data_IF_321441059558
#
_entry.id   IF_321441059558
#
_cell.length_a   1.000
_cell.length_b   1.000
_cell.length_c   1.000
_cell.angle_alpha   90.00
_cell.angle_beta   90.00
_cell.angle_gamma   90.00
#
_symmetry.space_group_name_H-M   'P 1'
#
loop_
_entity.id
_entity.type
_entity.pdbx_description
1 polymer ?
#
# COMPACT_ATOMS: atom_id res chain seq x y z
N UNK A 1 -4.35 13.08 -9.69
CA UNK A 1 -5.54 12.79 -9.41
C UNK A 1 -6.68 13.65 -10.33
N UNK A 2 -6.57 14.93 -10.69
CA UNK A 2 -7.07 15.39 -11.14
C UNK A 2 -7.52 14.78 -12.84
N UNK A 3 -6.88 14.28 -13.67
CA UNK A 3 -6.93 13.51 -14.56
C UNK A 3 -7.92 12.13 -14.49
N UNK A 4 -7.84 11.80 -13.03
CA UNK A 4 -8.68 10.18 -12.65
C UNK A 4 -10.00 11.05 -12.83
N UNK A 5 -10.12 11.76 -11.51
CA UNK A 5 -11.36 12.34 -11.42
C UNK A 5 -12.60 12.48 -12.63
N UNK A 6 -11.63 13.17 -13.79
CA UNK A 6 -11.90 13.72 -14.95
C UNK A 6 -12.74 12.16 -15.35
N UNK A 7 -11.57 11.42 -15.75
CA UNK A 7 -12.09 9.97 -16.07
C UNK A 7 -13.14 9.16 -16.03
N UNK A 8 -12.88 9.45 -14.38
CA UNK A 8 -14.35 8.18 -14.08
C UNK A 8 -15.68 9.72 -14.10
N UNK A 9 -15.70 10.53 -14.03
CA UNK A 9 -17.01 11.84 -14.10
C UNK A 9 -17.48 11.79 -15.69
N UNK A 10 -15.90 11.72 -17.08
CA UNK A 10 -16.83 11.26 -18.10
C UNK A 10 -17.16 9.74 -18.25
N UNK A 11 -16.77 8.81 -17.60
CA UNK A 11 -17.51 7.47 -18.22
C UNK A 11 -19.03 7.63 -17.43
N UNK A 12 -18.86 8.33 -16.42
CA UNK A 12 -19.65 8.35 -15.41
C UNK A 12 -21.53 9.12 -16.35
N UNK A 13 -20.82 9.78 -16.94
CA UNK A 13 -21.85 10.70 -17.73
C UNK A 13 -22.16 9.94 -19.12
N UNK A 14 -21.22 9.10 -19.91
CA UNK A 14 -21.52 8.23 -20.87
C UNK A 14 -22.44 7.78 -20.38
N UNK A 15 -22.54 6.75 -19.09
CA UNK A 15 -23.23 5.44 -18.74
C UNK A 15 -24.68 6.25 -18.71
N UNK A 16 -24.90 7.47 -18.02
CA UNK A 16 -26.39 7.78 -17.92
C UNK A 16 -26.85 8.77 -19.24
N UNK A 17 -26.34 8.79 -19.85
CA UNK A 17 -26.48 9.09 -21.52
C UNK A 17 -26.99 8.06 -21.76
N UNK A 18 -26.67 6.65 -22.19
CA UNK A 18 -26.83 5.43 -22.69
C UNK A 18 -28.32 5.31 -21.89
N UNK A 19 -28.55 5.39 -20.65
CA UNK A 19 -29.93 4.58 -19.65
C UNK A 19 -30.93 6.19 -19.80
N UNK A 20 -30.76 7.52 -19.82
CA UNK A 20 -31.74 8.17 -19.73
C UNK A 20 -32.35 9.18 -20.90
N UNK A 21 -31.34 8.75 -22.20
CA UNK A 21 -31.54 9.40 -23.39
C UNK A 21 -32.83 8.62 -24.08
N UNK A 22 -32.43 7.30 -24.18
CA UNK A 22 -33.72 6.65 -24.81
C UNK A 22 -34.69 6.26 -23.92
N UNK A 23 -34.84 6.29 -22.21
CA UNK A 23 -35.76 6.75 -21.61
C UNK A 23 -36.75 8.01 -22.44
N UNK A 24 -36.10 9.27 -22.18
CA UNK A 24 -36.82 10.56 -22.12
C UNK A 24 -36.86 10.76 -23.80
N UNK A 25 -36.62 10.20 -24.70
CA UNK A 25 -37.34 10.23 -25.85
C UNK A 25 -37.99 9.37 -26.39
N UNK A 26 -38.42 8.35 -26.06
CA UNK A 26 -39.60 7.43 -26.32
C UNK A 26 -40.60 7.34 -25.74
N UNK A 27 -41.66 8.43 -24.93
CA UNK A 27 -42.59 8.41 -24.59
C UNK A 27 -43.78 9.22 -25.72
N UNK A 28 -44.83 8.61 -26.59
CA UNK A 28 -45.85 8.56 -26.52
C UNK A 28 -46.08 8.67 -27.81
N UNK A 29 -45.73 9.24 -28.70
CA UNK A 29 -46.46 9.71 -30.26
C UNK A 29 -46.56 8.70 -31.33
N UNK A 30 -45.56 7.54 -31.11
CA UNK A 30 -45.49 6.66 -32.93
C UNK A 30 -46.90 5.83 -32.71
N UNK A 31 -47.26 5.48 -31.33
CA UNK A 31 -48.51 4.48 -31.54
C UNK A 31 -49.96 5.16 -31.79
N UNK A 32 -49.83 6.59 -31.58
CA UNK A 32 -51.26 7.05 -31.79
C UNK A 32 -51.06 7.64 -33.53
N UNK A 33 -50.07 7.95 -33.71
CA UNK A 33 -50.01 8.50 -35.03
C UNK A 33 -50.33 7.33 -36.41
N UNK A 34 -50.08 6.02 -35.88
CA UNK A 34 -49.77 4.82 -36.81
C UNK A 34 -51.69 4.39 -36.88
N UNK A 35 -51.76 4.42 -35.79
CA UNK A 35 -53.35 4.13 -35.36
C UNK A 35 -54.29 5.00 -36.45
N UNK A 36 -53.99 6.28 -36.11
CA UNK A 36 -54.74 7.65 -36.89
C UNK A 36 -54.74 7.38 -38.35
N UNK A 37 -53.22 7.01 -38.84
CA UNK A 37 -53.20 6.75 -40.19
C UNK A 37 -53.78 5.22 -40.59
N UNK A 38 -53.55 4.30 -39.68
CA UNK A 38 -54.03 2.95 -40.25
C UNK A 38 -55.74 3.12 -40.16
N UNK A 39 -55.98 4.09 -39.71
CA UNK A 39 -57.98 3.99 -39.43
C UNK A 39 -58.41 4.58 -40.47
N UNK A 40 -57.67 5.45 -41.02
CA UNK A 40 -57.84 6.94 -42.04
C UNK A 40 -57.78 6.11 -43.59
N UNK A 41 -56.69 4.93 -43.85
CA UNK A 41 -56.59 4.16 -44.43
C UNK A 41 -58.16 3.46 -45.14
N UNK A 42 -58.20 2.55 -43.77
CA UNK A 42 -59.41 1.65 -43.94
C UNK A 42 -60.69 2.23 -44.46
N UNK A 43 -61.50 3.62 -43.64
CA UNK A 43 -62.18 4.53 -43.99
C UNK A 43 -62.23 4.76 -45.73
N UNK A 44 -61.12 5.66 -45.70
CA UNK A 44 -61.02 5.44 -47.54
C UNK A 44 -61.10 4.18 -48.38
N UNK A 45 -60.95 3.07 -48.23
CA UNK A 45 -61.11 1.49 -48.69
C UNK A 45 -62.79 1.64 -48.93
N UNK A 46 -63.03 1.72 -47.81
CA UNK A 46 -64.37 1.15 -47.59
C UNK A 46 -65.27 2.15 -48.27
N UNK A 47 -64.65 3.60 -48.25
CA UNK A 47 -65.93 4.40 -49.75
C UNK A 47 -65.48 4.38 -50.63
N UNK A 48 -64.28 3.77 -51.30
CA UNK A 48 -64.12 3.10 -52.40
C UNK A 48 -64.60 1.84 -53.07
N UNK A 49 -65.00 1.07 -51.96
CA UNK A 49 -65.74 -0.03 -52.24
C UNK A 49 -67.40 0.27 -52.61
N UNK A 50 -67.67 1.33 -51.80
CA UNK A 50 -69.30 1.70 -51.33
C UNK A 50 -69.50 2.31 -52.94
N UNK A 51 -68.58 3.13 -53.29
CA UNK A 51 -68.41 3.92 -54.96
C UNK A 51 -68.37 2.70 -56.17
N UNK A 52 -68.03 1.55 -55.86
CA UNK A 52 -67.72 0.29 -56.98
C UNK A 52 -69.11 -0.38 -56.62
N UNK A 53 -69.61 -0.50 -55.51
CA UNK A 53 -70.71 -1.35 -55.67
C UNK A 53 -72.26 -0.78 -56.16
N UNK A 54 -72.21 0.83 -56.10
CA UNK A 54 -72.97 1.64 -56.47
C UNK A 54 -72.54 1.38 -58.34
N UNK A 55 -71.79 1.63 -58.77
CA UNK A 55 -71.40 1.82 -59.96
C UNK A 55 -71.92 0.09 -60.68
N UNK A 56 -71.32 -0.85 -60.02
CA UNK A 56 -71.73 -2.38 -60.63
C UNK A 56 -73.11 -2.53 -59.93
N UNK A 57 -74.26 -1.58 -59.84
CA UNK A 57 -75.42 -2.26 -59.68
C UNK A 57 -75.71 -2.68 -58.29
N UNK A 58 -75.03 -2.93 -57.82
CA UNK A 58 -75.40 -3.80 -56.68
C UNK A 58 -75.68 -3.12 -55.08
N UNK A 59 -75.49 -1.61 -55.24
CA UNK A 59 -76.49 -0.05 -54.06
C UNK A 59 -77.25 0.35 -54.97
N UNK A 60 -78.25 0.84 -54.28
CA UNK A 60 -79.18 1.36 -54.64
C UNK A 60 -78.75 2.75 -54.46
N UNK A 61 -78.99 3.94 -55.14
CA UNK A 61 -78.54 5.54 -54.99
C UNK A 61 -78.70 5.53 -53.39
N UNK A 62 -79.57 5.41 -53.24
CA UNK A 62 -80.64 6.23 -51.45
C UNK A 62 -79.50 5.11 -50.80
N UNK A 63 -79.32 3.58 -50.83
CA UNK A 63 -78.60 3.40 -50.10
C UNK A 63 -76.77 3.46 -49.85
N UNK A 64 -76.52 4.32 -51.16
CA UNK A 64 -75.24 4.90 -51.07
C UNK A 64 -74.95 6.09 -50.59
N UNK A 65 -75.70 7.05 -50.15
CA UNK A 65 -76.11 8.27 -49.68
C UNK A 65 -76.50 7.81 -48.12
N UNK A 66 -77.09 6.73 -47.61
CA UNK A 66 -77.07 6.39 -46.45
C UNK A 66 -75.61 6.24 -46.03
N UNK A 67 -75.21 4.88 -46.48
CA UNK A 67 -73.74 4.77 -46.11
C UNK A 67 -72.33 5.70 -45.96
N UNK A 68 -72.40 6.72 -47.06
CA UNK A 68 -71.82 7.73 -47.37
C UNK A 68 -71.95 8.64 -46.01
N UNK A 69 -73.27 8.80 -45.73
CA UNK A 69 -73.68 9.62 -44.59
C UNK A 69 -73.10 9.22 -43.18
N UNK A 70 -72.90 8.17 -42.88
CA UNK A 70 -72.50 7.12 -41.80
C UNK A 70 -70.98 7.11 -41.62
N UNK A 71 -70.49 7.28 -43.02
CA UNK A 71 -69.17 6.70 -43.26
C UNK A 71 -68.37 8.46 -42.91
N UNK A 72 -69.25 9.12 -43.42
CA UNK A 72 -68.47 10.88 -42.96
C UNK A 72 -68.87 11.32 -41.23
N UNK A 73 -69.51 10.37 -40.65
CA UNK A 73 -69.63 10.90 -39.51
C UNK A 73 -68.76 10.23 -38.91
N UNK A 74 -68.28 9.07 -38.54
CA UNK A 74 -67.26 8.05 -38.16
C UNK A 74 -65.72 8.66 -38.39
N UNK A 75 -65.53 9.25 -39.97
CA UNK A 75 -64.91 10.16 -40.12
C UNK A 75 -64.53 11.26 -39.06
N UNK A 76 -65.63 12.19 -39.00
CA UNK A 76 -65.61 13.27 -38.07
C UNK A 76 -65.59 13.38 -36.70
N UNK A 77 -66.17 11.75 -36.45
CA UNK A 77 -65.69 11.51 -34.50
C UNK A 77 -64.37 11.17 -34.68
N UNK A 78 -63.46 10.20 -35.03
CA UNK A 78 -62.22 9.82 -35.39
C UNK A 78 -61.48 10.87 -35.46
N UNK A 79 -61.82 12.28 -36.09
CA UNK A 79 -60.77 13.17 -36.36
C UNK A 79 -61.33 14.49 -35.91
N UNK A 80 -62.25 14.29 -34.48
CA UNK A 80 -63.10 15.10 -33.15
C UNK A 80 -61.86 14.57 -31.87
N UNK A 81 -61.26 13.72 -31.67
CA UNK A 81 -60.78 13.51 -30.66
C UNK A 81 -59.34 14.23 -30.75
N UNK A 82 -59.07 15.39 -30.60
CA UNK A 82 -57.69 16.56 -30.86
C UNK A 82 -57.71 16.21 -28.98
N UNK A 83 -58.80 16.09 -28.10
CA UNK A 83 -58.46 16.78 -26.80
C UNK A 83 -59.82 15.84 -25.74
N UNK A 84 -58.70 15.11 -25.40
CA UNK A 84 -58.77 14.02 -24.02
C UNK A 84 -58.39 14.92 -23.20
N UNK A 85 -58.99 15.55 -22.15
CA UNK A 85 -58.71 16.50 -21.29
C UNK A 85 -56.95 15.97 -20.58
N UNK A 86 -55.92 16.42 -20.74
CA UNK A 86 -54.23 15.75 -20.08
C UNK A 86 -54.64 14.82 -18.61
N UNK A 87 -55.18 13.96 -18.37
CA UNK A 87 -54.29 13.37 -17.84
C UNK A 87 -52.92 13.48 -17.56
N UNK A 88 -52.44 13.90 -16.40
CA UNK A 88 -50.97 13.88 -16.62
C UNK A 88 -50.94 12.20 -16.47
N UNK A 89 -50.24 12.12 -17.26
CA UNK A 89 -49.94 10.25 -17.12
C UNK A 89 -48.14 10.86 -17.26
N UNK A 90 -48.21 10.54 -16.12
CA UNK A 90 -46.91 10.45 -15.17
C UNK A 90 -46.04 9.39 -15.71
N UNK A 91 -45.50 9.83 -16.73
CA UNK A 91 -44.70 8.35 -17.89
C UNK A 91 -43.59 8.10 -16.54
N UNK A 92 -43.64 6.68 -16.50
CA UNK A 92 -43.54 5.96 -15.33
C UNK A 92 -41.52 6.21 -15.62
N UNK A 93 -41.63 6.02 -17.37
CA UNK A 93 -40.23 6.11 -17.41
C UNK A 93 -39.37 7.18 -17.78
N UNK A 94 -39.93 8.51 -17.59
CA UNK A 94 -39.71 9.62 -16.84
C UNK A 94 -38.84 9.71 -15.70
N UNK A 95 -39.46 8.96 -14.70
CA UNK A 95 -39.61 8.95 -13.84
C UNK A 95 -38.68 8.24 -12.94
N UNK A 96 -38.33 6.80 -13.75
CA UNK A 96 -37.82 5.86 -13.65
C UNK A 96 -36.28 6.80 -14.27
N UNK A 97 -36.45 7.13 -15.07
CA UNK A 97 -35.03 8.04 -15.34
C UNK A 97 -34.27 8.79 -14.36
N UNK A 98 -35.06 9.60 -13.91
CA UNK A 98 -34.59 10.65 -12.84
C UNK A 98 -34.63 9.90 -12.02
N UNK A 99 -35.05 8.75 -11.25
CA UNK A 99 -34.58 8.05 -10.29
C UNK A 99 -33.55 7.56 -10.46
N UNK A 100 -32.92 6.92 -11.36
CA UNK A 100 -31.26 6.43 -12.07
C UNK A 100 -30.56 7.60 -12.34
N UNK A 101 -30.91 8.48 -12.80
CA UNK A 101 -29.87 9.39 -12.56
C UNK A 101 -29.25 10.17 -11.38
N UNK A 102 -30.28 10.00 -10.22
CA UNK A 102 -29.63 10.03 -8.72
C UNK A 102 -28.77 9.06 -8.42
N UNK A 103 -29.74 7.89 -8.12
CA UNK A 103 -29.36 6.62 -7.23
C UNK A 103 -27.84 5.98 -8.11
N UNK A 104 -27.57 6.26 -9.25
CA UNK A 104 -26.02 5.94 -9.73
C UNK A 104 -25.05 6.33 -9.93
N UNK A 105 -25.14 7.44 -9.63
CA UNK A 105 -23.99 8.07 -8.93
C UNK A 105 -23.45 8.41 -7.58
N UNK A 106 -24.65 7.81 -6.85
CA UNK A 106 -24.35 7.89 -5.30
C UNK A 106 -24.41 6.20 -5.44
N UNK A 107 -24.53 5.34 -5.40
CA UNK A 107 -24.45 3.77 -4.93
C UNK A 107 -23.05 4.10 -5.95
N UNK A 108 -22.68 4.18 -6.79
CA UNK A 108 -20.94 4.53 -7.07
C UNK A 108 -19.82 4.74 -6.35
N UNK A 109 -20.37 5.91 -5.52
CA UNK A 109 -19.79 6.78 -4.44
C UNK A 109 -19.70 5.84 -3.50
N UNK A 110 -20.79 5.20 -2.96
CA UNK A 110 -20.63 4.66 -1.64
C UNK A 110 -20.43 3.54 -2.03
N UNK A 111 -19.94 2.43 -3.53
CA UNK A 111 -19.23 1.05 -3.61
C UNK A 111 -17.98 1.81 -3.70
N UNK A 112 -17.71 2.73 -4.12
CA UNK A 112 -16.24 3.42 -4.23
C UNK A 112 -15.68 3.35 -2.72
N UNK A 113 -16.39 3.70 -1.36
CA UNK A 113 -15.79 3.89 -0.54
C UNK A 113 -15.53 2.44 0.43
N UNK A 114 -16.78 1.85 0.16
CA UNK A 114 -16.62 0.37 0.44
C UNK A 114 -15.71 -0.89 0.00
N UNK A 115 -15.16 -0.61 -1.29
CA UNK A 115 -14.06 -1.59 -1.80
C UNK A 115 -13.24 -1.10 -2.75
N UNK A 116 -12.97 0.47 -2.51
CA UNK A 116 -12.08 1.21 -3.37
C UNK A 116 -10.66 2.04 -2.40
N UNK A 117 -9.91 2.69 -2.53
CA UNK A 117 -8.83 2.73 -2.38
C UNK A 117 -8.97 4.23 -1.93
N UNK A 118 -9.71 5.02 -0.83
CA UNK A 118 -10.16 6.49 -1.32
C UNK A 118 -8.77 7.05 -0.38
N UNK A 119 -7.70 6.69 0.01
CA UNK A 119 -6.76 7.35 0.55
C UNK A 119 -6.03 7.65 -0.90
N UNK A 120 -6.07 7.25 -2.04
CA UNK A 120 -5.45 7.25 -3.36
C UNK A 120 -6.08 8.71 -3.68
N UNK A 121 -6.97 9.46 -2.93
CA UNK A 121 -7.75 10.62 -3.48
C UNK A 121 -7.27 11.85 -2.53
N UNK A 122 -6.48 11.46 -1.70
CA UNK A 122 -6.06 12.76 -0.84
C UNK A 122 -4.30 12.76 -1.08
N UNK A 123 -4.07 14.43 -1.72
CA UNK A 123 -2.96 14.54 -1.54
C UNK A 123 -1.88 14.03 -0.82
N UNK A 124 -1.11 13.36 -1.42
CA UNK A 124 0.57 12.77 -0.95
C UNK A 124 1.23 13.26 -0.07
N UNK A 125 0.90 14.57 0.75
CA UNK A 125 1.39 15.07 1.62
C UNK A 125 0.89 15.03 3.05
N UNK A 126 -0.05 14.08 2.76
CA UNK A 126 -0.97 13.49 4.26
C UNK A 126 -0.50 11.88 4.55
N UNK A 127 0.15 11.22 4.56
CA UNK A 127 0.53 10.21 4.41
C UNK A 127 1.77 9.68 5.05
N UNK A 128 2.37 10.44 5.90
CA UNK A 128 3.75 10.44 6.29
C UNK A 128 3.95 10.95 7.74
N UNK A 129 2.53 10.44 8.70
CA UNK A 129 2.64 10.55 10.35
C UNK A 129 1.16 9.87 10.88
N UNK A 130 0.87 8.79 11.49
CA UNK A 130 -0.32 8.73 11.68
C UNK A 130 -1.44 9.68 12.09
N UNK A 131 -2.40 8.68 11.59
CA UNK A 131 -3.74 9.03 12.12
C UNK A 131 -4.29 10.39 12.88
N UNK A 132 -5.15 10.78 12.51
CA UNK A 132 -5.81 12.38 12.72
C UNK A 132 -4.99 13.46 12.84
N UNK A 133 -5.66 14.09 13.13
CA UNK A 133 -5.28 15.65 13.35
C UNK A 133 -4.53 16.61 12.45
N UNK A 134 -4.85 17.56 11.89
CA UNK A 134 -4.28 18.25 10.97
C UNK A 134 -3.46 19.49 11.60
N UNK A 135 -2.86 20.33 10.79
CA UNK A 135 -1.98 21.32 11.04
C UNK A 135 -2.86 23.00 10.71
N UNK A 136 -2.86 23.38 11.69
CA UNK A 136 -3.49 24.50 11.31
C UNK A 136 -2.85 25.97 10.97
N UNK A 137 -2.87 26.77 10.26
CA UNK A 137 -1.80 27.58 9.80
C UNK A 137 -1.98 29.25 9.79
N UNK A 138 -3.10 29.36 9.89
CA UNK A 138 -4.35 30.64 10.76
C UNK A 138 -4.06 31.03 11.92
N UNK A 139 -3.42 32.37 12.28
CA UNK A 139 -3.29 32.43 13.45
C UNK A 139 -4.90 32.99 14.20
N UNK A 140 -5.83 33.40 13.48
CA UNK A 140 -6.97 33.46 13.51
C UNK A 140 -7.91 31.41 14.17
N UNK A 141 -7.31 31.12 13.36
CA UNK A 141 -7.48 29.81 13.62
C UNK A 141 -7.18 28.88 14.62
N UNK A 142 -5.77 29.53 15.14
CA UNK A 142 -5.35 28.93 16.51
C UNK A 142 -5.84 29.67 17.52
N UNK A 143 -5.90 31.05 17.50
CA UNK A 143 -7.03 31.23 19.00
C UNK A 143 -8.44 31.26 18.81
N UNK A 144 -9.14 30.93 17.81
CA UNK A 144 -10.37 30.24 17.65
C UNK A 144 -10.25 28.89 18.46
N UNK A 145 -9.38 28.30 18.41
CA UNK A 145 -9.17 26.67 19.36
C UNK A 145 -8.77 27.10 20.03
N UNK A 146 -8.30 27.77 20.67
CA UNK A 146 -7.61 28.10 21.95
C UNK A 146 -8.72 28.82 22.67
N UNK A 147 -9.81 29.48 22.13
CA UNK A 147 -10.84 29.69 23.31
C UNK A 147 -12.05 29.15 23.27
N UNK A 148 -11.97 27.50 22.60
CA UNK A 148 -12.73 26.45 22.55
C UNK A 148 -11.90 25.49 23.72
N UNK A 149 -10.71 25.71 23.63
CA UNK A 149 -10.20 24.44 24.50
C UNK A 149 -9.70 25.11 25.96
N UNK A 150 -9.62 26.43 26.06
CA UNK A 150 -10.54 27.17 27.42
C UNK A 150 -11.71 26.70 27.86
N UNK A 151 -12.83 26.63 27.22
CA UNK A 151 -14.01 25.92 27.45
C UNK A 151 -14.33 24.66 27.78
N UNK A 152 -13.33 23.38 26.92
CA UNK A 152 -13.35 21.95 26.74
C UNK A 152 -11.89 21.64 27.17
N UNK A 153 -11.18 22.06 28.20
CA UNK A 153 -10.25 21.71 28.32
C UNK A 153 -9.53 19.77 28.05
N UNK A 154 -10.59 19.44 28.77
CA UNK A 154 -10.45 17.85 28.33
C UNK A 154 -10.44 17.15 26.64
N UNK A 155 -10.65 17.98 25.61
CA UNK A 155 -10.50 18.08 24.35
C UNK A 155 -8.81 17.85 23.96
N UNK A 156 -8.27 16.36 24.31
CA UNK A 156 -7.18 15.90 23.64
C UNK A 156 -6.52 16.38 22.53
N UNK A 157 -7.57 15.67 21.46
CA UNK A 157 -7.25 15.88 19.80
C UNK A 157 -7.02 17.31 19.47
N UNK A 158 -7.65 18.34 20.27
CA UNK A 158 -7.57 19.76 20.06
C UNK A 158 -5.67 20.58 20.69
N UNK A 159 -6.22 19.83 21.80
CA UNK A 159 -4.64 20.07 22.18
C UNK A 159 -3.23 19.46 21.17
N UNK A 160 -3.62 18.64 20.76
CA UNK A 160 -2.51 17.63 19.63
C UNK A 160 -2.72 18.95 18.61
N UNK A 161 -3.67 18.83 18.16
CA UNK A 161 -3.51 20.05 16.54
C UNK A 161 -2.84 20.94 17.18
N UNK A 162 -3.43 21.75 18.26
CA UNK A 162 -2.68 22.88 18.88
C UNK A 162 -1.13 23.06 18.56
N UNK A 163 -0.20 21.70 19.32
CA UNK A 163 0.87 21.85 19.89
C UNK A 163 1.35 21.71 18.62
N UNK A 164 0.86 20.82 17.85
CA UNK A 164 1.84 20.83 16.20
C UNK A 164 1.79 21.66 15.87
N UNK A 165 0.57 22.98 15.44
CA UNK A 165 0.58 23.95 14.51
C UNK A 165 1.27 24.26 14.85
N UNK A 166 1.80 24.62 16.52
CA UNK A 166 2.62 25.79 17.00
C UNK A 166 3.89 25.47 16.47
N UNK A 167 4.15 23.96 16.48
CA UNK A 167 5.71 23.09 16.28
C UNK A 167 5.98 23.77 14.98
N UNK A 168 5.12 23.33 13.68
CA UNK A 168 5.40 23.54 12.56
C UNK A 168 5.37 24.94 12.56
N UNK A 169 4.97 25.96 12.76
CA UNK A 169 5.00 27.71 12.82
C UNK A 169 6.42 28.12 13.77
N UNK A 170 6.74 27.10 13.97
CA UNK A 170 8.55 27.55 15.16
C UNK A 170 7.71 28.29 16.43
N UNK A 171 6.62 28.27 16.45
CA UNK A 171 6.30 28.59 18.21
C UNK A 171 6.46 27.89 18.99
N UNK A 172 7.42 27.19 19.58
CA UNK A 172 8.19 26.11 20.28
C UNK A 172 7.68 26.60 21.58
N UNK A 173 7.68 27.63 22.49
CA UNK A 173 7.30 28.15 23.44
C UNK A 173 5.83 27.74 23.58
N UNK A 174 4.89 28.13 22.75
CA UNK A 174 3.39 28.02 22.44
C UNK A 174 3.29 26.31 22.80
N UNK A 175 3.86 25.71 22.00
CA UNK A 175 3.68 23.82 21.05
C UNK A 175 4.24 23.30 22.79
N UNK A 176 5.26 23.62 23.54
CA UNK A 176 5.43 23.30 24.66
C UNK A 176 4.50 23.18 25.69
N UNK A 177 3.93 24.51 25.81
CA UNK A 177 3.01 24.63 26.79
C UNK A 177 1.24 23.80 26.21
N UNK A 178 0.86 23.63 24.83
CA UNK A 178 0.14 22.70 24.51
C UNK A 178 0.19 21.27 24.88
N UNK A 179 1.34 20.72 24.51
CA UNK A 179 1.77 19.62 24.48
C UNK A 179 1.77 19.12 26.26
N UNK A 180 2.22 20.28 26.93
CA UNK A 180 1.81 20.15 28.90
C UNK A 180 0.49 19.81 29.14
N UNK A 181 -0.05 20.17 28.65
CA UNK A 181 -1.74 19.86 28.57
C UNK A 181 -1.66 18.50 28.28
N UNK A 182 -1.42 17.70 26.72
CA UNK A 182 -1.81 16.95 26.07
C UNK A 182 -0.95 15.96 26.81
N UNK A 183 0.07 15.62 27.72
CA UNK A 183 0.39 14.81 28.45
C UNK A 183 0.17 14.19 29.79
N UNK A 184 -0.80 15.52 30.27
CA UNK A 184 -1.83 15.17 31.46
C UNK A 184 -2.74 14.26 31.01
N UNK A 185 -3.80 14.81 29.75
CA UNK A 185 -4.47 14.05 29.60
C UNK A 185 -4.91 12.73 28.81
N UNK A 186 -3.83 12.33 28.06
CA UNK A 186 -3.27 11.58 27.59
C UNK A 186 -1.59 10.68 28.02
N UNK A 187 -1.27 10.35 29.21
CA UNK A 187 -0.19 10.44 29.29
C UNK A 187 0.53 8.88 29.25
N UNK A 188 -0.48 7.78 28.52
CA UNK A 188 0.34 6.45 28.27
C UNK A 188 0.66 6.52 26.38
N UNK A 189 0.51 7.55 25.96
CA UNK A 189 1.44 7.49 24.32
C UNK A 189 2.61 7.93 24.32
N UNK A 190 3.62 6.67 24.04
CA UNK A 190 4.86 6.94 23.61
C UNK A 190 5.12 8.24 23.03
N UNK A 191 4.80 7.47 21.84
CA UNK A 191 4.76 8.73 20.73
C UNK A 191 4.70 10.54 21.06
N UNK A 192 3.53 10.51 21.76
CA UNK A 192 3.60 11.63 21.95
C UNK A 192 4.23 12.21 22.94
N UNK A 193 5.13 11.38 24.11
CA UNK A 193 5.77 11.99 24.74
C UNK A 193 7.41 12.69 24.00
N UNK A 194 7.92 11.30 22.80
CA UNK A 194 8.43 11.49 22.49
C UNK A 194 8.68 12.98 21.10
N UNK A 195 7.20 13.42 20.39
CA UNK A 195 6.96 14.39 20.01
C UNK A 195 7.04 15.61 20.85
N UNK A 196 6.64 15.57 22.51
CA UNK A 196 6.67 16.65 23.44
C UNK A 196 8.42 17.19 23.33
N UNK A 197 9.31 15.80 23.67
CA UNK A 197 10.90 16.18 23.96
C UNK A 197 11.85 16.65 22.53
N UNK A 198 11.40 16.17 21.23
CA UNK A 198 11.48 17.16 20.61
C UNK A 198 11.11 18.19 19.95
N UNK A 199 9.69 18.96 20.67
CA UNK A 199 9.87 20.09 20.39
C UNK A 199 10.47 20.78 21.52
N UNK A 200 10.23 20.24 22.69
CA UNK A 200 11.23 20.96 24.22
C UNK A 200 12.53 20.94 24.05
N UNK A 201 13.11 20.09 23.21
CA UNK A 201 14.40 20.63 22.69
C UNK A 201 14.50 21.41 21.38
N UNK A 202 13.25 21.85 20.41
CA UNK A 202 13.76 22.85 19.98
C UNK A 202 13.68 24.44 20.32
N UNK A 203 12.72 23.89 21.59
CA UNK A 203 12.90 25.38 22.39
C UNK A 203 13.89 26.02 22.86
N UNK A 204 14.90 24.86 23.68
CA UNK A 204 16.00 24.77 24.46
C UNK A 204 17.11 24.95 23.37
N UNK A 205 17.09 25.73 22.09
CA UNK A 205 18.55 25.86 21.58
C UNK A 205 18.89 24.20 20.51
N UNK A 206 17.74 23.23 20.57
CA UNK A 206 17.88 21.82 19.89
C UNK A 206 19.16 20.65 20.95
N UNK A 207 19.19 21.51 22.03
CA UNK A 207 19.54 20.52 22.63
C UNK A 207 18.75 19.40 23.33
N UNK A 208 19.00 18.51 23.80
CA UNK A 208 18.69 16.76 23.52
C UNK A 208 18.53 16.69 25.35
N UNK A 209 19.52 17.67 25.91
CA UNK A 209 20.04 17.50 27.55
C UNK A 209 19.03 17.76 28.22
N UNK A 210 18.92 17.36 29.51
CA UNK A 210 18.13 18.00 30.15
C UNK A 210 16.45 17.04 30.83
N UNK A 211 15.67 18.26 30.34
CA UNK A 211 14.50 17.90 30.32
C UNK A 211 13.68 16.99 28.88
N UNK A 212 14.15 16.96 28.37
CA UNK A 212 13.79 16.08 26.85
C UNK A 212 14.49 15.09 26.92
N UNK A 213 15.70 14.48 27.51
CA UNK A 213 15.89 12.99 27.79
C UNK A 213 15.23 12.69 28.56
N UNK A 214 14.61 13.34 29.85
CA UNK A 214 13.64 12.80 30.47
C UNK A 214 12.26 12.33 29.89
N UNK A 215 12.18 12.98 29.01
CA UNK A 215 10.59 13.38 28.46
C UNK A 215 10.60 11.91 27.19
N UNK A 216 12.06 11.11 27.04
CA UNK A 216 12.47 10.24 25.77
C UNK A 216 12.60 9.19 26.81
N UNK A 217 13.19 9.30 28.09
CA UNK A 217 13.02 8.01 28.82
C UNK A 217 11.45 7.48 29.38
N UNK A 218 10.66 8.66 29.56
CA UNK A 218 9.20 8.29 29.49
C UNK A 218 8.62 7.63 28.31
N UNK A 219 8.81 8.09 26.99
CA UNK A 219 8.72 7.55 25.68
C UNK A 219 8.51 6.08 25.32
N UNK A 220 9.78 5.79 25.73
CA UNK A 220 10.48 4.25 25.95
C UNK A 220 10.16 3.60 27.22
N UNK A 221 9.93 4.09 28.41
CA UNK A 221 9.19 2.99 29.27
C UNK A 221 7.86 2.71 29.01
N UNK A 222 7.23 3.46 28.15
CA UNK A 222 5.89 3.29 27.83
C UNK A 222 5.41 2.20 26.69
N UNK A 223 6.63 2.32 25.70
CA UNK A 223 7.03 1.45 24.13
C UNK A 223 8.43 1.74 23.80
N UNK A 224 9.28 1.03 24.42
CA UNK A 224 10.70 0.38 24.26
C UNK A 224 10.90 -0.05 22.84
N UNK A 225 10.17 0.31 21.97
CA UNK A 225 10.07 -0.73 20.48
C UNK A 225 10.22 1.17 20.32
N UNK A 226 9.21 2.36 20.87
CA UNK A 226 9.20 3.72 19.93
C UNK A 226 10.75 4.07 19.19
N UNK A 227 10.57 3.95 17.46
CA UNK A 227 11.50 4.27 16.58
C UNK A 227 11.91 5.90 16.73
N UNK A 228 10.75 6.68 17.10
CA UNK A 228 11.48 7.86 16.95
C UNK A 228 11.96 8.13 18.48
N UNK A 229 11.70 7.75 19.38
CA UNK A 229 12.30 8.03 20.67
C UNK A 229 13.64 7.04 20.88
N UNK A 230 13.64 5.98 20.12
CA UNK A 230 14.84 5.38 20.10
C UNK A 230 16.39 6.16 19.04
N UNK A 231 15.73 7.04 18.30
CA UNK A 231 16.54 7.59 17.41
C UNK A 231 16.91 9.08 17.93
N UNK A 232 16.51 9.65 18.51
CA UNK A 232 16.25 10.73 19.62
C UNK A 232 17.44 10.63 20.69
N UNK A 233 16.92 9.30 21.78
CA UNK A 233 17.86 9.22 22.50
C UNK A 233 19.11 8.54 22.10
N UNK A 234 18.81 7.96 21.07
CA UNK A 234 20.58 7.88 20.63
C UNK A 234 21.48 9.22 20.46
N UNK A 235 20.96 10.49 19.66
CA UNK A 235 21.14 11.55 19.09
C UNK A 235 21.61 12.33 20.93
N UNK A 236 20.56 11.89 21.92
CA UNK A 236 20.90 12.51 23.25
C UNK A 236 21.90 12.10 23.76
N UNK A 237 21.95 11.17 23.89
CA UNK A 237 23.17 9.77 24.51
C UNK A 237 24.74 10.50 23.97
N UNK A 238 24.61 10.71 22.30
CA UNK A 238 25.40 10.97 21.12
C UNK A 238 26.40 12.50 22.35
N UNK A 239 25.19 13.37 22.29
CA UNK A 239 25.20 14.98 22.85
C UNK A 239 26.19 14.15 24.44
N UNK A 240 25.30 13.97 25.33
CA UNK A 240 26.29 13.61 26.69
C UNK A 240 27.15 12.84 26.82
N UNK A 241 27.93 12.40 26.00
CA UNK A 241 29.26 11.68 25.79
C UNK A 241 29.29 10.24 26.08
N UNK A 242 27.87 9.46 26.35
CA UNK A 242 27.10 8.32 26.64
C UNK A 242 27.18 7.82 25.15
N UNK A 243 28.22 7.42 24.67
CA UNK A 243 27.97 6.38 23.22
C UNK A 243 27.93 5.21 23.24
N UNK A 244 28.26 4.48 24.70
CA UNK A 244 27.43 3.21 24.54
C UNK A 244 25.88 2.90 24.47
N UNK A 245 25.30 4.13 25.56
CA UNK A 245 23.86 3.94 24.91
C UNK A 245 23.65 4.40 23.85
N UNK A 246 24.11 5.29 23.21
CA UNK A 246 23.79 5.73 21.77
C UNK A 246 24.06 4.91 21.24
N UNK A 247 25.11 4.06 21.30
CA UNK A 247 25.04 2.78 20.01
C UNK A 247 24.02 1.78 20.78
N UNK A 248 23.50 1.62 21.55
CA UNK A 248 22.44 0.72 21.92
C UNK A 248 21.27 1.13 21.67
N UNK A 249 20.50 2.38 21.85
CA UNK A 249 19.52 2.85 20.99
C UNK A 249 19.34 2.95 19.40
N UNK A 250 20.24 3.12 19.17
CA UNK A 250 20.70 3.51 17.46
C UNK A 250 20.63 1.76 16.59
N UNK A 251 21.48 1.01 17.75
CA UNK A 251 21.12 -0.76 17.09
C UNK A 251 19.71 -1.01 17.39
N UNK A 252 19.32 -0.79 18.81
CA UNK A 252 17.50 -1.21 18.89
C UNK A 252 16.34 -0.83 17.76
N UNK A 253 17.02 0.52 16.93
CA UNK A 253 15.92 1.20 15.80
C UNK A 253 16.28 0.32 14.35
N UNK A 254 17.70 0.19 14.21
CA UNK A 254 17.87 -0.84 12.97
C UNK A 254 17.22 -1.99 13.04
N UNK A 255 16.96 -2.82 14.33
CA UNK A 255 16.58 -3.57 14.60
C UNK A 255 15.01 -3.96 13.94
N UNK A 256 14.50 -2.33 14.28
CA UNK A 256 12.90 -2.17 13.93
C UNK A 256 12.70 -2.10 12.59
N UNK A 257 13.55 -1.66 11.88
CA UNK A 257 13.43 -0.72 10.14
C UNK A 257 13.75 -2.03 9.39
N UNK A 258 12.68 -1.68 8.27
CA UNK A 258 13.21 -2.13 7.09
C UNK A 258 14.01 -1.91 6.17
N UNK A 259 14.60 -3.51 5.68
CA UNK A 259 16.10 -3.20 5.21
C UNK A 259 16.69 -2.28 4.10
N UNK A 260 15.29 -1.63 3.51
CA UNK A 260 15.54 -1.22 2.31
C UNK A 260 15.15 0.51 2.62
N UNK A 261 15.17 0.68 4.29
CA UNK A 261 14.71 2.02 4.69
C UNK A 261 16.38 3.23 4.25
N UNK A 262 16.65 4.09 3.40
CA UNK A 262 17.93 4.75 3.58
C UNK A 262 18.03 5.43 5.08
N UNK A 263 17.03 6.27 5.56
CA UNK A 263 17.64 6.25 6.82
C UNK A 263 18.94 5.14 7.77
N UNK A 264 18.62 4.32 7.61
CA UNK A 264 19.73 3.42 8.14
C UNK A 264 20.83 3.52 8.00
N UNK A 265 21.27 4.04 6.82
CA UNK A 265 22.89 4.31 6.42
C UNK A 265 23.67 5.35 7.44
N UNK A 266 22.31 6.73 7.39
CA UNK A 266 22.77 7.78 8.36
C UNK A 266 22.99 6.92 9.99
N UNK A 267 21.92 5.75 10.49
CA UNK A 267 22.13 5.41 11.69
C UNK A 267 23.22 4.52 12.40
N UNK A 268 23.69 3.67 10.88
CA UNK A 268 24.96 2.72 10.91
C UNK A 268 26.30 4.03 11.05
N UNK A 269 26.01 4.98 10.68
CA UNK A 269 27.46 6.03 10.07
C UNK A 269 27.40 6.20 11.36
N UNK A 270 26.30 6.83 12.46
CA UNK A 270 26.17 7.47 13.82
C UNK A 270 26.65 6.49 15.07
N UNK A 271 26.25 5.39 14.66
CA UNK A 271 26.66 3.92 15.68
C UNK A 271 28.39 4.20 15.03
N UNK A 272 28.70 4.05 14.04
CA UNK A 272 30.15 3.90 13.68
C UNK A 272 31.22 4.89 14.48
N UNK A 273 30.14 6.14 14.38
CA UNK A 273 31.32 7.59 15.13
C UNK A 273 31.12 7.23 16.19
N UNK A 274 29.76 6.84 17.05
CA UNK A 274 29.51 6.96 18.78
C UNK A 274 30.81 5.63 19.23
N UNK A 275 31.60 4.11 18.12
CA UNK A 275 31.94 3.60 18.50
C UNK A 275 33.18 4.29 18.82
N UNK A 276 33.85 4.94 17.51
CA UNK A 276 35.10 5.20 17.30
C UNK A 276 35.46 6.46 18.92
N UNK A 277 34.39 7.18 19.13
CA UNK A 277 34.49 7.85 20.30
C UNK A 277 34.27 7.06 21.45
N UNK A 278 34.02 5.81 21.71
CA UNK A 278 33.90 5.22 22.71
C UNK A 278 35.43 4.46 22.95
N UNK A 279 36.00 3.70 22.31
CA UNK A 279 37.18 3.53 21.92
C UNK A 279 38.80 4.43 22.55
N UNK A 280 38.16 5.88 22.18
CA UNK A 280 39.17 6.83 22.83
C UNK A 280 38.52 6.84 24.50
N UNK A 281 37.42 6.73 24.77
CA UNK A 281 37.16 6.69 26.66
C UNK A 281 37.64 5.44 27.09
N UNK A 282 38.91 5.88 28.21
CA UNK A 282 39.15 4.98 28.93
C UNK A 282 38.02 3.76 29.40
N UNK A 283 38.76 2.76 29.18
CA UNK A 283 37.81 1.32 29.17
C UNK A 283 36.70 1.10 28.31
N UNK A 284 36.87 2.13 27.41
CA UNK A 284 36.07 2.09 25.64
C UNK A 284 36.30 0.94 25.24
N UNK A 285 37.13 0.37 24.85
CA UNK A 285 37.48 -0.94 24.29
C UNK A 285 36.90 -2.11 24.93
N UNK A 286 36.65 -2.17 25.93
CA UNK A 286 36.55 -3.09 26.99
C UNK A 286 34.66 -2.94 27.19
N UNK A 287 34.25 -1.99 26.99
CA UNK A 287 32.72 -1.23 26.85
C UNK A 287 32.09 -2.08 25.54
N UNK A 288 33.13 -1.82 24.64
CA UNK A 288 32.98 -1.85 22.79
C UNK A 288 32.81 -3.35 22.66
N UNK A 289 33.62 -4.63 23.37
CA UNK A 289 33.63 -6.02 23.09
C UNK A 289 32.52 -6.67 23.84
N UNK A 290 32.37 -5.73 25.25
CA UNK A 290 30.66 -6.06 25.83
C UNK A 290 29.38 -5.61 25.23
N UNK A 291 29.05 -4.94 24.71
CA UNK A 291 28.19 -4.26 23.65
C UNK A 291 27.84 -5.37 22.12
N UNK A 292 29.22 -5.62 21.19
CA UNK A 292 29.18 -6.32 20.94
C UNK A 292 28.63 -7.77 21.53
N UNK A 293 29.20 -8.56 22.92
CA UNK A 293 29.06 -9.45 23.06
C UNK A 293 27.53 -10.33 23.75
N UNK A 294 27.19 -8.72 24.44
CA UNK A 294 25.12 -8.53 24.60
C UNK A 294 24.51 -8.41 23.14
N UNK A 295 24.78 -7.87 22.27
CA UNK A 295 24.37 -8.35 21.12
C UNK A 295 23.99 -9.57 20.41
N UNK A 296 25.41 -10.01 20.52
CA UNK A 296 25.72 -11.57 20.46
C UNK A 296 24.63 -12.59 21.16
N UNK A 297 24.15 -11.84 22.10
CA UNK A 297 23.33 -13.22 23.38
C UNK A 297 21.99 -13.06 23.55
N UNK A 298 21.52 -12.12 22.24
CA UNK A 298 20.04 -12.63 21.37
C UNK A 298 20.38 -13.76 20.40
N UNK A 299 21.51 -14.18 19.67
CA UNK A 299 22.08 -14.84 19.17
C UNK A 299 22.71 -16.27 19.89
N UNK A 300 21.94 -17.34 19.88
CA UNK A 300 22.50 -18.55 19.80
C UNK A 300 23.52 -18.26 19.02
N UNK A 301 24.69 -18.29 20.35
CA UNK A 301 25.88 -18.61 19.32
C UNK A 301 25.47 -19.99 18.43
N UNK A 302 26.40 -19.99 17.30
CA UNK A 302 25.58 -21.64 16.62
C UNK A 302 25.90 -22.62 17.47
N UNK A 303 24.91 -23.11 17.92
CA UNK A 303 24.45 -24.56 18.49
C UNK A 303 25.22 -25.29 17.91
N UNK A 304 26.47 -26.08 18.12
CA UNK A 304 27.12 -26.78 16.89
C UNK A 304 26.33 -28.11 16.22
N UNK A 305 24.73 -28.18 16.95
CA UNK A 305 23.82 -29.23 16.57
C UNK A 305 23.56 -28.58 14.89
N UNK A 306 23.66 -27.27 14.44
CA UNK A 306 22.69 -27.02 13.24
C UNK A 306 23.91 -26.47 12.13
N UNK A 307 25.09 -26.49 12.61
CA UNK A 307 26.23 -26.47 11.25
C UNK A 307 26.11 -27.38 10.39
N UNK A 308 26.43 -27.35 8.78
CA UNK A 308 26.50 -27.87 8.01
C UNK A 308 27.99 -28.11 7.30
N UNK A 309 28.20 -29.79 7.57
CA UNK A 309 29.59 -30.01 7.19
C UNK A 309 29.68 -31.16 6.20
N UNK A 310 30.81 -31.21 5.48
CA UNK A 310 30.78 -31.95 3.97
C UNK A 310 32.10 -31.79 3.15
N UNK A 311 32.21 -32.94 2.35
CA UNK A 311 33.64 -32.72 1.63
C UNK A 311 32.62 -32.54 0.35
N UNK A 312 33.61 -31.39 -0.52
CA UNK A 312 33.50 -31.15 -1.80
C UNK A 312 34.67 -31.99 -2.74
N UNK A 313 34.41 -32.52 -3.89
CA UNK A 313 35.51 -32.89 -4.95
C UNK A 313 34.43 -32.79 -6.09
N UNK A 314 35.62 -33.19 -7.33
CA UNK A 314 35.07 -33.02 -8.49
C UNK A 314 35.38 -34.00 -9.60
N UNK A 315 34.49 -34.55 -10.21
CA UNK A 315 34.34 -35.71 -11.11
C UNK A 315 35.66 -35.77 -11.51
N UNK A 316 36.25 -37.19 -11.86
CA UNK A 316 37.24 -37.61 -13.00
C UNK A 316 37.33 -36.93 -14.54
N UNK A 317 35.85 -36.93 -14.57
CA UNK A 317 35.11 -36.42 -16.32
C UNK A 317 35.43 -35.16 -15.96
N UNK A 318 35.16 -34.02 -15.17
CA UNK A 318 35.06 -33.01 -15.40
C UNK A 318 36.64 -32.19 -14.56
N UNK A 319 37.10 -33.23 -14.29
CA UNK A 319 38.85 -32.31 -13.65
C UNK A 319 39.73 -32.02 -15.27
N UNK A 320 39.08 -32.55 -15.62
CA UNK A 320 40.48 -31.55 -17.01
C UNK A 320 39.90 -30.30 -17.60
N UNK A 321 38.50 -29.94 -17.55
CA UNK A 321 37.57 -28.63 -17.56
C UNK A 321 37.41 -27.15 -16.70
N UNK A 322 38.42 -27.11 -15.74
CA UNK A 322 38.59 -26.02 -14.77
C UNK A 322 40.41 -26.13 -14.66
N UNK A 323 40.51 -24.46 -14.46
CA UNK A 323 41.77 -24.51 -13.82
C UNK A 323 41.64 -24.40 -12.62
N UNK A 324 43.21 -24.44 -11.92
CA UNK A 324 43.55 -24.36 -10.75
C UNK A 324 42.94 -23.16 -9.81
N UNK A 325 43.27 -22.17 -10.56
CA UNK A 325 42.76 -20.76 -10.03
C UNK A 325 41.17 -20.44 -10.12
N UNK A 326 40.36 -21.01 -10.59
CA UNK A 326 39.06 -21.43 -10.69
C UNK A 326 38.16 -21.03 -9.15
N UNK A 327 37.20 -20.37 -9.14
CA UNK A 327 36.61 -20.00 -7.85
C UNK A 327 35.78 -20.88 -7.64
N UNK A 328 35.52 -21.82 -6.83
CA UNK A 328 34.76 -22.25 -6.47
C UNK A 328 34.00 -21.66 -5.18
N UNK A 329 33.01 -21.52 -5.21
CA UNK A 329 31.78 -21.39 -4.12
C UNK A 329 30.76 -22.32 -3.79
N UNK A 330 30.80 -22.20 -2.55
CA UNK A 330 30.40 -23.63 -1.84
C UNK A 330 29.06 -22.47 -0.94
N UNK A 331 27.56 -22.76 -1.41
CA UNK A 331 26.77 -22.21 -0.65
C UNK A 331 25.23 -22.49 -0.42
N UNK A 332 24.59 -22.60 0.92
CA UNK A 332 23.51 -22.83 0.86
C UNK A 332 21.95 -22.07 0.88
N UNK A 333 21.03 -22.87 -0.02
CA UNK A 333 19.74 -21.79 -0.14
C UNK A 333 18.78 -22.79 0.23
N UNK A 334 17.49 -21.96 0.27
CA UNK A 334 16.02 -22.63 0.92
C UNK A 334 15.73 -23.40 -0.28
N UNK A 335 15.00 -24.41 0.09
CA UNK A 335 14.50 -25.39 -0.93
C UNK A 335 13.52 -25.10 -1.47
N UNK A 336 12.53 -24.54 -1.06
CA UNK A 336 11.67 -23.84 -1.31
C UNK A 336 11.29 -21.92 -1.11
N UNK A 337 11.18 -21.36 -2.21
CA UNK A 337 11.00 -19.59 -1.96
C UNK A 337 12.13 -19.42 -2.54
N UNK A 338 12.70 -18.04 -2.37
CA UNK A 338 13.66 -17.21 -3.07
C UNK A 338 14.93 -18.10 -2.99
N UNK A 339 15.70 -17.59 -4.54
CA UNK A 339 17.08 -18.43 -4.66
C UNK A 339 17.83 -17.51 -4.12
N UNK A 340 17.96 -16.73 -3.21
CA UNK A 340 19.39 -16.16 -2.42
C UNK A 340 19.87 -17.19 -1.76
N UNK A 341 21.50 -17.04 -1.89
CA UNK A 341 21.95 -17.43 -0.83
C UNK A 341 22.37 -16.91 0.41
N UNK A 342 21.64 -18.39 1.50
CA UNK A 342 21.70 -18.14 2.70
C UNK A 342 23.09 -18.01 3.13
N UNK A 343 23.99 -18.77 2.80
CA UNK A 343 25.52 -19.10 3.73
C UNK A 343 26.29 -18.83 2.65
N UNK A 344 27.61 -18.05 2.38
CA UNK A 344 28.39 -18.63 1.37
C UNK A 344 29.70 -18.78 1.73
N UNK A 345 30.39 -19.74 0.57
CA UNK A 345 31.76 -19.80 1.42
C UNK A 345 32.74 -20.11 0.26
N UNK A 346 33.90 -19.12 -0.02
CA UNK A 346 34.64 -19.10 -1.53
C UNK A 346 36.09 -19.66 -0.93
N UNK A 347 36.05 -20.22 -1.97
CA UNK A 347 37.48 -21.75 -2.25
C UNK A 347 37.93 -21.42 -3.57
N UNK A 348 39.41 -21.84 -4.05
CA UNK A 348 39.79 -22.03 -5.19
C UNK A 348 40.04 -23.58 -5.78
N UNK A 349 39.49 -24.22 -6.71
CA UNK A 349 39.57 -25.60 -7.24
C UNK A 349 41.20 -26.10 -7.13
N UNK A 350 42.16 -25.88 -6.85
CA UNK A 350 43.56 -26.28 -6.21
C UNK A 350 43.21 -26.78 -4.74
N UNK A 351 42.22 -26.33 -3.99
CA UNK A 351 42.02 -26.88 -2.72
C UNK A 351 40.88 -27.89 -2.44
N UNK A 352 40.44 -28.66 -3.60
CA UNK A 352 39.68 -29.65 -3.87
C UNK A 352 40.79 -31.02 -3.88
N UNK A 353 40.75 -31.92 -3.28
CA UNK A 353 38.94 -32.44 -2.56
C UNK A 353 39.55 -31.41 -0.90
N UNK A 354 38.28 -30.59 -0.79
CA UNK A 354 37.94 -29.74 0.34
C UNK A 354 36.97 -30.32 1.51
N UNK A 355 37.39 -29.86 2.78
CA UNK A 355 36.42 -30.21 4.02
C UNK A 355 35.89 -28.58 4.08
N UNK A 356 33.73 -28.71 3.95
CA UNK A 356 33.48 -27.34 4.33
C UNK A 356 33.02 -27.86 5.21
N UNK A 357 32.60 -26.19 5.82
CA UNK A 357 31.38 -25.84 7.00
C UNK A 357 30.97 -24.85 6.42
N UNK A 358 29.30 -24.28 7.14
CA UNK A 358 28.61 -23.48 6.26
C UNK A 358 27.46 -23.21 7.57
N UNK A 359 27.59 -22.24 8.34
CA UNK A 359 26.54 -21.60 9.41
C UNK A 359 26.35 -20.13 9.11
N UNK A 360 25.21 -19.59 9.96
CA UNK A 360 24.51 -18.86 10.29
C UNK A 360 25.09 -17.50 10.48
N UNK A 361 26.76 -17.50 10.81
CA UNK A 361 28.09 -16.82 10.64
C UNK A 361 27.82 -15.88 9.18
N UNK A 362 27.85 -16.71 8.39
CA UNK A 362 28.53 -16.64 6.69
C UNK A 362 27.41 -16.04 5.83
N UNK A 363 26.12 -15.62 6.90
CA UNK A 363 24.50 -15.14 6.55
C UNK A 363 25.13 -13.94 6.18
N UNK A 364 24.22 -13.10 4.64
CA UNK A 364 24.65 -11.44 3.95
C UNK A 364 23.34 -11.15 5.22
N UNK A 365 22.53 -11.30 6.02
CA UNK A 365 21.38 -10.46 6.62
C UNK A 365 21.14 -11.66 7.51
N UNK A 366 21.36 -11.14 8.75
CA UNK A 366 21.12 -11.61 9.95
C UNK A 366 19.83 -12.60 9.80
N UNK A 367 18.52 -12.48 9.33
CA UNK A 367 17.42 -13.26 9.50
C UNK A 367 17.19 -14.19 8.59
N UNK A 368 17.99 -14.41 7.50
CA UNK A 368 18.54 -15.07 6.44
C UNK A 368 19.29 -16.49 6.64
N UNK A 369 19.72 -16.49 8.15
CA UNK A 369 20.75 -17.89 8.74
C UNK A 369 20.00 -19.39 7.77
N UNK A 370 20.94 -20.43 8.15
CA UNK A 370 20.37 -21.46 7.19
C UNK A 370 19.16 -22.07 8.49
N UNK A 371 19.60 -21.54 10.10
CA UNK A 371 18.88 -22.63 11.17
C UNK A 371 17.44 -22.29 10.72
N UNK A 372 17.29 -20.84 10.02
CA UNK A 372 15.78 -20.07 9.88
C UNK A 372 14.97 -21.02 8.57
N UNK A 373 15.52 -22.15 8.10
CA UNK A 373 14.53 -22.99 7.16
C UNK A 373 14.78 -24.30 7.58
N UNK A 374 13.47 -25.11 7.05
CA UNK A 374 13.30 -26.41 7.89
C UNK A 374 14.08 -26.95 6.46
N UNK A 375 14.15 -26.90 5.04
CA UNK A 375 14.90 -27.19 4.31
C UNK A 375 15.78 -26.00 3.23
N UNK A 376 16.89 -27.19 3.27
CA UNK A 376 17.94 -26.27 2.24
C UNK A 376 18.57 -27.66 1.25
N UNK A 377 19.39 -26.63 0.20
CA UNK A 377 19.80 -27.25 -0.67
C UNK A 377 21.54 -26.49 -0.71
N UNK A 378 22.58 -27.77 -0.53
CA UNK A 378 24.07 -26.89 -0.80
C UNK A 378 24.12 -27.19 -1.92
N UNK A 379 25.20 -26.52 -2.59
CA UNK A 379 25.64 -26.42 -4.15
C UNK A 379 26.94 -25.82 -3.92
N UNK A 380 27.73 -27.13 -4.67
CA UNK A 380 29.22 -26.43 -4.93
C UNK A 380 29.27 -26.21 -6.84
N UNK A 381 29.84 -25.06 -6.85
CA UNK A 381 29.59 -24.09 -8.11
C UNK A 381 31.20 -23.67 -8.07
N UNK A 382 32.02 -24.07 -9.63
CA UNK A 382 33.39 -23.60 -10.15
C UNK A 382 32.70 -22.28 -11.23
N UNK A 383 33.03 -21.60 -10.33
CA UNK A 383 32.86 -20.38 -11.24
C UNK A 383 34.23 -19.94 -12.52
N UNK A 384 34.11 -19.95 -13.40
CA UNK A 384 35.65 -18.83 -14.37
C UNK A 384 35.25 -17.66 -14.28
N UNK A 385 34.06 -17.00 -14.25
CA UNK A 385 33.92 -15.64 -14.12
C UNK A 385 34.31 -14.51 -12.90
N UNK A 386 34.36 -15.82 -11.67
CA UNK A 386 34.49 -15.29 -10.54
C UNK A 386 33.41 -14.76 -9.68
N UNK A 387 32.52 -14.93 -10.57
CA UNK A 387 30.64 -14.56 -9.30
C UNK A 387 29.77 -15.90 -8.95
N UNK A 388 29.03 -15.93 -7.95
CA UNK A 388 28.47 -16.93 -7.23
C UNK A 388 27.32 -16.81 -8.13
N UNK A 389 26.72 -15.88 -9.38
CA UNK A 389 25.67 -16.36 -10.08
C UNK A 389 25.90 -17.52 -11.24
N UNK A 390 25.05 -18.24 -11.50
CA UNK A 390 25.68 -19.41 -12.61
C UNK A 390 25.53 -18.56 -13.89
N UNK A 391 26.12 -19.04 -14.72
CA UNK A 391 26.92 -18.84 -15.79
C UNK A 391 26.88 -19.77 -16.91
N UNK A 392 26.19 -20.15 -17.70
CA UNK A 392 26.64 -21.42 -19.06
C UNK A 392 28.16 -21.60 -19.05
N UNK A 393 28.66 -22.73 -18.73
CA UNK A 393 29.46 -23.28 -18.80
C UNK A 393 30.83 -23.53 -17.26
N UNK A 394 29.40 -23.05 -16.54
CA UNK A 394 30.05 -23.05 -15.00
C UNK A 394 29.92 -24.77 -14.54
N UNK A 395 30.80 -25.25 -13.73
CA UNK A 395 30.75 -26.53 -13.44
C UNK A 395 29.50 -26.53 -11.77
N UNK A 396 28.94 -27.12 -11.69
CA UNK A 396 28.08 -27.70 -10.58
C UNK A 396 28.08 -29.09 -9.58
N UNK A 397 28.52 -28.93 -8.44
CA UNK A 397 27.48 -30.36 -8.27
C UNK A 397 26.08 -29.59 -6.94
N UNK A 398 24.84 -30.50 -6.16
CA UNK A 398 24.68 -30.23 -5.65
C UNK A 398 24.03 -31.69 -4.62
N UNK A 399 23.63 -31.01 -3.15
CA UNK A 399 22.99 -32.29 -2.65
C UNK A 399 21.50 -32.33 -2.66
N UNK A 400 20.99 -32.94 -2.58
CA UNK A 400 19.57 -33.34 -2.25
C UNK A 400 18.91 -31.71 -1.20
N UNK A 401 17.46 -31.77 -0.76
CA UNK A 401 16.80 -31.44 0.20
C UNK A 401 17.51 -32.33 1.24
N UNK A 402 18.30 -31.13 2.19
CA UNK A 402 18.90 -31.65 3.61
C UNK A 402 18.16 -30.98 4.68
N UNK A 403 18.21 -31.18 6.13
CA UNK A 403 18.02 -30.11 6.91
C UNK A 403 19.34 -29.52 7.84
N UNK A 404 18.86 -28.44 7.82
CA UNK A 404 20.11 -27.85 8.66
C UNK A 404 21.01 -28.45 9.85
N UNK A 405 22.38 -28.26 10.15
CA UNK A 405 23.47 -29.55 10.85
C UNK A 405 23.32 -30.37 10.42
N UNK A 406 23.33 -30.78 9.16
CA UNK A 406 23.46 -31.64 8.53
C UNK A 406 24.99 -32.47 7.98
N UNK A 407 25.78 -33.41 8.48
CA UNK A 407 27.83 -33.50 8.88
C UNK A 407 27.78 -34.64 7.57
N UNK A 408 28.94 -34.54 7.52
CA UNK A 408 29.53 -35.62 6.40
C UNK A 408 28.86 -35.82 5.13
N UNK A 409 28.29 -34.44 4.79
CA UNK A 409 27.82 -34.38 3.26
C UNK A 409 29.21 -34.25 1.91
N UNK A 410 28.64 -35.33 0.75
CA UNK A 410 29.25 -35.82 0.09
C UNK A 410 29.01 -34.57 -1.30
N UNK A 411 29.99 -33.85 -1.80
CA UNK A 411 29.31 -33.09 -2.62
C UNK A 411 30.53 -33.32 -3.92
N UNK A 412 29.84 -33.74 -5.62
CA UNK A 412 30.83 -34.35 -6.45
C UNK A 412 30.14 -33.03 -7.48
N UNK A 413 31.28 -32.32 -7.86
CA UNK A 413 30.42 -31.52 -9.18
C UNK A 413 30.70 -32.43 -10.13
N UNK A 414 29.65 -32.71 -11.05
CA UNK A 414 29.50 -33.57 -12.16
C UNK A 414 28.78 -33.23 -12.96
N UNK A 415 28.17 -32.16 -12.96
CA UNK A 415 27.16 -31.57 -14.12
C UNK A 415 27.95 -30.28 -14.58
N UNK A 416 27.88 -29.78 -15.34
CA UNK A 416 27.69 -28.61 -16.47
C UNK A 416 26.20 -27.87 -16.30
N UNK A 417 26.66 -25.88 -16.01
CA UNK A 417 25.40 -25.45 -15.96
C UNK A 417 25.26 -25.12 -17.77
N UNK A 418 24.32 -25.16 -18.24
CA UNK A 418 23.71 -24.97 -19.42
C UNK A 418 23.85 -23.55 -20.09
#
# INVERSE_FOLDING_TARGET
>A
MILFLIACAVLLIVALLFVVLPLWFKSGNYNNVLRDEANLEILRDQSAELEADLRNGLLTQDAYEQGKRELQARLLDEVKTPDSPASTSRNPAKILALLLAVLLPVASVLLYIKIGNIDALLPQQLSGAAEGFGVLRSEAALQELEKKLEQQPENADGWWTLARSYSEMQRFPDAVRAFEQLVKLVPNEAQLWASYADVYAMNNNRSLLGEPTRLLDKALELDGKNTFALALSGSAAMERGDYAAAITHWQNLLNLMPPDNPEMQMIRDGIKQAQEFLAKQKGGKKKLAQLSSDQGSKRPAADPAETITGKVSISPALAGKVAQTDTLFIFARAEKGQKAPLAVLRKHVKDLPLQFTLDDSMAMQPQMGISNFDRVVVLARVSKSGEAKAQSGDLEGSTGSIRPGSKGLNIVIDSIVP
#
